data_IF_416410655692
#
_entry.id   IF_416410655692
#
_cell.length_a   1.000
_cell.length_b   1.000
_cell.length_c   1.000
_cell.angle_alpha   90.00
_cell.angle_beta   90.00
_cell.angle_gamma   90.00
#
_symmetry.space_group_name_H-M   'P 1'
#
loop_
_entity.id
_entity.type
_entity.pdbx_description
1 polymer ?
#
# COMPACT_ATOMS: atom_id res chain seq x y z
N UNK A 1 13.57 -12.85 22.33
CA UNK A 1 12.63 -12.95 20.96
C UNK A 1 13.98 -13.29 19.89
N UNK A 2 13.82 -14.65 19.29
CA UNK A 2 14.81 -15.09 18.59
C UNK A 2 14.33 -15.52 17.35
N UNK A 3 15.20 -15.10 16.28
CA UNK A 3 14.94 -15.07 14.64
C UNK A 3 15.55 -16.67 14.65
N UNK A 4 14.77 -17.45 13.52
CA UNK A 4 15.06 -18.58 12.85
C UNK A 4 14.35 -18.69 11.63
N UNK A 5 15.53 -19.13 11.13
CA UNK A 5 15.58 -19.63 9.72
C UNK A 5 15.23 -20.75 9.00
N UNK A 6 14.38 -21.62 8.51
CA UNK A 6 14.01 -22.55 7.60
C UNK A 6 14.18 -22.48 6.36
N UNK A 7 14.67 -23.84 5.97
CA UNK A 7 14.31 -23.87 4.43
C UNK A 7 13.52 -25.17 3.95
N UNK A 8 12.41 -25.18 2.80
CA UNK A 8 11.36 -25.75 2.86
C UNK A 8 11.44 -26.36 1.01
N UNK A 9 11.31 -27.27 0.81
CA UNK A 9 10.96 -27.66 -0.64
C UNK A 9 10.04 -27.01 -1.23
N UNK A 10 10.18 -26.41 -2.33
CA UNK A 10 9.41 -25.95 -3.12
C UNK A 10 7.62 -26.50 -3.00
N UNK A 11 7.36 -27.67 -3.25
CA UNK A 11 6.53 -28.65 -2.79
C UNK A 11 6.01 -28.97 -1.53
N UNK A 12 6.58 -28.51 -0.85
CA UNK A 12 6.15 -28.45 0.51
C UNK A 12 5.94 -27.46 1.46
N UNK A 13 5.39 -26.34 0.82
CA UNK A 13 5.75 -25.37 1.43
C UNK A 13 4.11 -24.81 1.70
N UNK A 14 3.11 -25.92 1.00
CA UNK A 14 1.57 -26.05 1.91
C UNK A 14 1.48 -26.96 3.14
N UNK A 15 2.34 -27.52 3.24
CA UNK A 15 2.96 -28.69 4.36
C UNK A 15 3.09 -28.35 5.31
N UNK A 16 2.13 -27.67 6.56
CA UNK A 16 2.15 -27.08 7.82
C UNK A 16 2.89 -28.27 8.63
N UNK A 17 2.18 -29.49 8.77
CA UNK A 17 3.13 -30.52 9.52
C UNK A 17 4.61 -30.12 9.50
N UNK A 18 4.82 -30.12 7.84
CA UNK A 18 6.34 -30.39 7.50
C UNK A 18 7.44 -29.08 7.69
N UNK A 19 6.18 -27.82 7.90
CA UNK A 19 6.72 -26.56 8.74
C UNK A 19 7.22 -26.60 9.98
N UNK A 20 6.03 -26.89 10.58
CA UNK A 20 6.05 -27.14 12.17
C UNK A 20 7.31 -28.11 12.36
N UNK A 21 7.35 -28.87 11.76
CA UNK A 21 8.36 -30.44 12.26
C UNK A 21 10.01 -29.59 12.18
N UNK A 22 9.77 -28.62 10.73
CA UNK A 22 11.91 -28.07 11.08
C UNK A 22 11.70 -27.19 12.26
N UNK A 23 10.58 -26.20 12.43
CA UNK A 23 10.17 -25.00 13.25
C UNK A 23 10.85 -25.65 15.09
N UNK A 24 10.02 -27.06 15.25
CA UNK A 24 10.02 -27.15 16.35
C UNK A 24 11.69 -28.24 16.52
N UNK A 25 12.26 -28.72 15.46
CA UNK A 25 13.76 -29.11 15.46
C UNK A 25 14.98 -27.71 15.82
N UNK A 26 14.58 -26.54 15.58
CA UNK A 26 15.30 -25.45 15.30
C UNK A 26 15.11 -24.68 16.77
N UNK A 27 13.97 -24.84 17.49
CA UNK A 27 13.98 -24.23 18.67
C UNK A 27 13.51 -25.38 19.71
N UNK A 28 13.67 -26.59 19.69
CA UNK A 28 14.13 -27.42 21.10
C UNK A 28 14.71 -27.30 22.19
N UNK A 29 15.68 -25.93 21.82
CA UNK A 29 16.30 -25.24 23.01
C UNK A 29 15.33 -24.16 23.67
N UNK A 30 14.55 -23.83 23.36
CA UNK A 30 13.88 -22.54 23.80
C UNK A 30 12.48 -23.53 24.47
N UNK A 31 12.34 -22.42 25.40
CA UNK A 31 11.07 -23.10 26.48
C UNK A 31 10.56 -22.10 26.60
N UNK A 32 9.12 -22.31 26.72
CA UNK A 32 7.46 -21.44 27.30
C UNK A 32 7.43 -20.59 25.83
N UNK A 33 7.50 -20.94 24.61
CA UNK A 33 7.01 -20.30 23.42
C UNK A 33 5.56 -19.70 23.12
N UNK A 34 5.67 -18.37 23.16
CA UNK A 34 4.44 -17.81 23.65
C UNK A 34 3.72 -17.71 22.01
N UNK A 35 4.82 -17.35 20.70
CA UNK A 35 4.41 -17.00 19.37
C UNK A 35 5.34 -16.78 18.40
N UNK A 36 5.10 -17.65 17.61
CA UNK A 36 6.01 -17.93 16.02
C UNK A 36 5.32 -16.76 14.79
N UNK A 37 5.48 -16.12 14.51
CA UNK A 37 5.73 -15.33 13.38
C UNK A 37 6.46 -15.44 12.08
N UNK A 38 5.52 -15.62 11.33
CA UNK A 38 6.46 -15.39 9.83
C UNK A 38 6.60 -13.99 9.49
N UNK A 39 8.47 -13.70 9.45
CA UNK A 39 8.63 -12.39 9.40
C UNK A 39 9.13 -12.19 7.71
N UNK A 40 9.73 -13.35 6.84
CA UNK A 40 9.91 -13.16 5.59
C UNK A 40 10.29 -14.29 4.96
N UNK A 41 9.39 -14.10 3.70
CA UNK A 41 9.71 -15.79 2.93
C UNK A 41 10.24 -15.26 1.26
N UNK A 42 11.30 -16.12 1.00
CA UNK A 42 12.02 -15.77 -0.13
C UNK A 42 12.20 -17.26 -0.81
N UNK A 43 12.47 -17.02 -2.18
CA UNK A 43 12.53 -18.19 -3.23
C UNK A 43 13.86 -18.44 -3.35
N UNK A 44 14.89 -19.37 -2.92
CA UNK A 44 16.05 -19.59 -3.40
C UNK A 44 15.89 -20.62 -4.64
N UNK A 45 16.39 -20.08 -6.02
CA UNK A 45 16.21 -20.99 -6.95
C UNK A 45 17.66 -21.37 -7.71
N UNK A 46 18.61 -21.27 -7.26
CA UNK A 46 20.01 -21.12 -7.59
C UNK A 46 20.26 -22.65 -7.64
N UNK A 47 19.85 -23.74 -7.08
CA UNK A 47 20.50 -25.02 -6.76
C UNK A 47 19.50 -25.83 -7.54
N UNK A 48 20.00 -27.24 -7.23
CA UNK A 48 19.11 -27.97 -8.16
C UNK A 48 17.67 -28.23 -7.63
N UNK A 49 17.31 -27.91 -6.68
CA UNK A 49 15.65 -28.03 -6.26
C UNK A 49 15.48 -26.72 -6.02
N UNK A 50 14.47 -25.85 -6.20
CA UNK A 50 14.12 -24.85 -5.64
C UNK A 50 13.55 -24.81 -4.37
N UNK A 51 14.11 -24.52 -3.31
CA UNK A 51 13.85 -23.88 -2.11
C UNK A 51 13.09 -23.16 -1.71
N UNK A 52 12.08 -22.60 -0.64
CA UNK A 52 11.69 -21.55 0.03
C UNK A 52 12.50 -21.48 1.31
N UNK A 53 13.17 -20.35 1.47
CA UNK A 53 13.99 -19.90 2.71
C UNK A 53 12.58 -18.76 3.84
N UNK A 54 12.42 -19.42 4.54
CA UNK A 54 11.17 -18.94 5.31
C UNK A 54 12.14 -18.34 6.59
N UNK A 55 11.70 -17.15 7.22
CA UNK A 55 12.22 -16.64 8.43
C UNK A 55 11.02 -16.14 9.53
N UNK A 56 11.16 -16.74 10.68
CA UNK A 56 10.52 -16.66 11.86
C UNK A 56 11.19 -16.28 12.83
N UNK A 57 9.81 -15.28 13.70
CA UNK A 57 10.45 -14.10 14.84
C UNK A 57 9.70 -15.74 15.73
N UNK A 58 10.36 -15.68 16.72
CA UNK A 58 9.88 -17.26 17.95
C UNK A 58 10.04 -16.00 19.13
N UNK A 59 8.93 -16.02 19.89
CA UNK A 59 8.62 -15.41 21.19
C UNK A 59 8.41 -16.75 22.03
N UNK A 60 9.13 -15.91 23.46
CA UNK A 60 9.22 -16.83 24.70
C UNK A 60 8.09 -15.82 25.67
N UNK A 61 7.94 -16.85 26.41
CA UNK A 61 7.53 -15.95 27.24
C UNK A 61 7.91 -15.18 28.60
N UNK A 62 7.70 -13.66 28.39
CA UNK A 62 7.83 -12.75 28.96
C UNK A 62 8.25 -11.46 27.82
N UNK A 63 8.65 -12.14 26.38
CA UNK A 63 8.90 -11.20 25.34
C UNK A 63 7.33 -10.54 24.80
N UNK A 64 7.48 -9.15 24.79
CA UNK A 64 6.58 -8.32 24.43
C UNK A 64 6.45 -8.57 22.33
N UNK A 65 5.34 -9.39 22.06
CA UNK A 65 4.58 -9.41 21.18
C UNK A 65 4.01 -8.04 20.90
N UNK A 66 4.39 -7.24 19.58
CA UNK A 66 4.48 -6.22 18.90
C UNK A 66 2.81 -6.10 18.59
N UNK A 67 2.05 -4.66 18.98
CA UNK A 67 0.81 -4.71 18.57
C UNK A 67 0.54 -4.90 17.06
N UNK A 68 -0.48 -5.35 16.58
CA UNK A 68 -1.08 -4.89 15.01
C UNK A 68 -0.49 -3.62 14.93
N UNK A 69 0.05 -3.22 13.52
CA UNK A 69 0.04 -1.76 13.07
C UNK A 69 -1.58 -1.56 12.54
N UNK A 70 -1.65 -0.03 13.52
CA UNK A 70 -2.74 0.43 13.20
C UNK A 70 -2.69 2.37 12.87
N UNK A 71 -3.01 2.93 11.90
CA UNK A 71 -3.11 4.00 11.42
C UNK A 71 -3.42 5.27 12.44
N UNK A 72 -2.82 6.18 13.00
CA UNK A 72 -3.41 7.00 13.59
C UNK A 72 -4.21 8.57 13.30
N UNK A 73 -5.07 8.26 12.25
CA UNK A 73 -5.55 9.34 11.66
C UNK A 73 -6.27 10.17 12.86
N UNK A 74 -6.44 11.57 12.51
CA UNK A 74 -7.05 12.69 13.02
C UNK A 74 -8.40 12.95 12.63
N UNK A 75 -9.66 13.15 12.98
CA UNK A 75 -10.76 13.68 11.84
C UNK A 75 -9.92 15.08 11.85
N UNK A 76 -10.24 15.73 10.64
CA UNK A 76 -9.74 16.83 10.13
C UNK A 76 -10.66 17.98 9.64
N UNK A 77 -11.77 17.85 9.92
CA UNK A 77 -13.24 18.55 9.40
C UNK A 77 -13.14 20.17 9.72
N UNK A 78 -12.14 20.34 10.42
CA UNK A 78 -11.77 21.75 11.01
C UNK A 78 -10.35 21.67 11.10
N UNK A 79 -9.82 23.24 10.40
CA UNK A 79 -8.17 22.98 11.05
C UNK A 79 -7.38 23.92 9.41
N UNK A 80 -5.93 23.57 9.67
CA UNK A 80 -5.37 23.69 8.53
C UNK A 80 -5.79 22.51 7.40
N UNK A 81 -5.49 23.06 5.96
CA UNK A 81 -5.69 22.16 4.72
C UNK A 81 -3.97 22.40 3.76
N UNK A 82 -4.61 21.68 3.06
CA UNK A 82 -3.15 21.20 2.35
C UNK A 82 -3.90 20.30 0.77
N UNK A 83 -3.30 21.18 -0.16
CA UNK A 83 -4.08 20.98 -1.71
C UNK A 83 -3.05 19.55 -2.06
N UNK A 84 -3.68 18.71 -2.72
CA UNK A 84 -2.53 17.53 -3.00
C UNK A 84 -3.18 17.49 -4.32
N UNK A 85 -2.03 17.31 -5.67
CA UNK A 85 -2.20 17.75 -6.92
C UNK A 85 -1.90 16.11 -7.25
N UNK A 86 -2.78 15.34 -7.39
CA UNK A 86 -2.92 13.87 -8.14
C UNK A 86 -2.87 12.97 -7.37
N UNK A 87 -4.05 11.58 -7.46
CA UNK A 87 -4.86 10.58 -6.79
C UNK A 87 -3.90 9.77 -6.66
N UNK A 88 -2.93 9.63 -7.17
CA UNK A 88 -1.46 8.25 -7.40
C UNK A 88 -1.56 8.22 -6.00
N UNK A 89 -0.95 7.30 -5.85
CA UNK A 89 0.19 6.21 -4.89
C UNK A 89 0.80 7.57 -3.89
N UNK A 90 1.49 8.00 -4.64
CA UNK A 90 2.40 9.51 -3.78
C UNK A 90 1.11 10.24 -3.11
N UNK A 91 0.16 10.53 -4.00
CA UNK A 91 -1.10 11.44 -3.59
C UNK A 91 -1.96 11.04 -2.17
N UNK A 92 -2.13 10.20 -2.36
CA UNK A 92 -2.98 9.30 -1.37
C UNK A 92 -2.64 8.52 -0.06
N UNK A 93 -0.90 8.34 -0.28
CA UNK A 93 -0.21 8.23 0.96
C UNK A 93 0.17 9.79 1.24
N UNK A 94 0.07 10.69 0.80
CA UNK A 94 0.59 12.26 1.13
C UNK A 94 -0.76 12.39 2.04
N UNK A 95 -2.08 12.53 1.44
CA UNK A 95 -2.82 12.89 2.31
C UNK A 95 -3.11 11.65 3.36
N UNK A 96 -3.36 10.24 3.45
CA UNK A 96 -2.75 9.69 4.82
C UNK A 96 -2.63 10.10 5.97
N UNK A 97 -0.80 11.08 5.02
CA UNK A 97 -0.33 11.27 6.48
C UNK A 97 -0.60 12.63 6.60
N UNK A 98 -0.87 13.78 6.35
CA UNK A 98 -1.59 14.57 6.53
C UNK A 98 -3.00 14.47 7.39
N UNK A 99 -3.89 13.19 7.45
CA UNK A 99 -4.48 13.06 7.94
C UNK A 99 -3.97 12.69 10.20
N UNK A 100 -3.23 12.55 9.46
CA UNK A 100 -2.05 11.44 10.95
C UNK A 100 -1.49 13.23 11.66
N UNK A 101 -1.11 13.78 10.70
CA UNK A 101 -0.85 15.30 10.99
C UNK A 101 -2.09 15.75 11.48
N UNK A 102 -2.83 15.88 11.49
CA UNK A 102 -4.02 16.53 11.80
C UNK A 102 -4.47 17.37 10.85
N UNK A 103 -3.91 17.81 9.34
CA UNK A 103 -4.35 18.68 8.32
C UNK A 103 -5.20 18.09 7.51
N UNK A 104 -5.97 18.92 6.64
CA UNK A 104 -7.26 18.24 5.78
C UNK A 104 -6.40 18.60 4.76
N UNK A 105 -6.33 17.12 3.77
CA UNK A 105 -5.99 16.95 2.93
C UNK A 105 -6.73 17.06 1.43
N UNK A 106 -6.64 18.33 0.44
CA UNK A 106 -7.74 18.05 -0.46
C UNK A 106 -7.09 17.79 -1.71
N UNK A 107 -7.61 16.34 -2.55
CA UNK A 107 -7.09 16.02 -3.27
C UNK A 107 -7.45 16.90 -4.92
N UNK A 108 -6.83 17.47 -5.59
CA UNK A 108 -7.32 17.29 -7.03
C UNK A 108 -6.66 15.73 -8.10
N UNK A 109 -7.50 15.42 -9.14
CA UNK A 109 -7.45 14.46 -9.80
C UNK A 109 -8.07 14.96 -11.21
N UNK A 110 -7.27 14.72 -12.05
CA UNK A 110 -7.76 15.11 -13.60
C UNK A 110 -8.63 14.25 -14.23
N UNK A 111 -8.08 13.12 -13.90
CA UNK A 111 -9.32 11.90 -14.16
C UNK A 111 -10.31 11.31 -12.88
N UNK A 112 -11.35 10.29 -13.60
CA UNK A 112 -12.44 9.96 -12.72
C UNK A 112 -11.82 8.99 -11.24
N UNK A 113 -13.06 8.88 -10.39
CA UNK A 113 -12.62 7.72 -10.05
C UNK A 113 -12.62 6.32 -10.19
N UNK A 114 -12.62 5.30 -9.37
CA UNK A 114 -11.89 3.90 -10.28
C UNK A 114 -12.86 3.49 -10.70
N UNK A 115 -14.10 3.44 -10.64
CA UNK A 115 -15.09 2.78 -11.03
C UNK A 115 -15.56 3.36 -12.17
N UNK A 116 -15.44 4.49 -12.50
CA UNK A 116 -16.20 5.54 -13.84
C UNK A 116 -14.82 5.34 -14.73
N UNK A 117 -13.66 5.17 -14.36
CA UNK A 117 -12.33 4.78 -15.17
C UNK A 117 -12.26 3.77 -15.74
N UNK A 118 -12.89 2.36 -15.48
CA UNK A 118 -13.13 1.47 -15.81
C UNK A 118 -13.54 1.30 -17.18
N UNK A 119 -14.67 2.20 -17.04
CA UNK A 119 -15.78 2.23 -18.40
C UNK A 119 -14.74 2.85 -19.53
N UNK A 120 -13.68 3.92 -19.38
CA UNK A 120 -12.73 4.20 -20.17
C UNK A 120 -11.65 3.41 -20.82
N UNK A 121 -11.12 2.90 -19.63
CA UNK A 121 -10.39 1.51 -19.95
C UNK A 121 -10.99 0.41 -21.09
N UNK A 122 -11.83 0.41 -20.96
CA UNK A 122 -13.10 -1.02 -21.79
C UNK A 122 -13.06 -0.28 -22.90
N UNK A 123 -13.45 1.42 -23.25
CA UNK A 123 -13.36 2.19 -24.44
C UNK A 123 -11.91 2.11 -25.29
N UNK A 124 -10.66 2.18 -24.56
CA UNK A 124 -9.65 1.95 -25.16
C UNK A 124 -9.63 0.78 -25.88
N UNK A 125 -9.74 -0.36 -24.94
CA UNK A 125 -9.27 -1.88 -25.04
C UNK A 125 -10.87 -2.19 -26.50
N UNK A 126 -11.76 -1.58 -26.74
CA UNK A 126 -12.95 -2.44 -27.02
C UNK A 126 -12.54 -1.82 -29.03
N UNK A 127 -13.13 0.10 -28.99
CA UNK A 127 -12.85 0.75 -29.45
C UNK A 127 -11.58 1.57 -30.34
N UNK A 128 -10.78 1.61 -29.47
CA UNK A 128 -9.26 2.38 -29.69
C UNK A 128 -9.45 3.83 -29.41
N UNK A 129 -10.99 4.36 -28.69
CA UNK A 129 -11.26 5.67 -28.65
C UNK A 129 -10.36 5.94 -26.92
N UNK A 130 -8.97 6.44 -26.87
CA UNK A 130 -8.50 7.10 -25.89
C UNK A 130 -9.25 8.62 -24.92
N UNK A 131 -9.82 8.52 -23.29
CA UNK A 131 -10.02 9.48 -23.25
C UNK A 131 -8.95 10.30 -22.71
N UNK A 132 -8.50 11.52 -23.07
CA UNK A 132 -7.16 12.10 -22.16
C UNK A 132 -6.74 12.62 -21.46
N UNK A 133 -8.59 12.69 -20.64
CA UNK A 133 -8.22 12.63 -19.19
C UNK A 133 -8.65 11.99 -18.09
N UNK A 134 -8.89 10.63 -18.89
CA UNK A 134 -9.27 9.02 -17.93
C UNK A 134 -8.78 7.88 -18.69
N UNK A 135 -7.53 7.82 -18.46
CA UNK A 135 -6.54 6.53 -19.26
C UNK A 135 -5.95 5.71 -18.16
N UNK A 136 -4.90 4.88 -18.76
CA UNK A 136 -3.90 4.11 -18.24
C UNK A 136 -2.83 5.20 -17.18
N UNK A 137 -3.26 6.16 -16.91
CA UNK A 137 -2.54 7.32 -16.81
C UNK A 137 -3.46 7.59 -16.11
N UNK A 138 -4.28 8.75 -15.82
CA UNK A 138 -4.90 9.22 -15.32
C UNK A 138 -5.98 8.66 -14.58
N UNK A 139 -6.35 9.52 -13.30
CA UNK A 139 -7.70 8.88 -12.43
C UNK A 139 -6.89 8.42 -11.53
N UNK A 140 -8.25 8.21 -10.48
CA UNK A 140 -7.91 7.19 -8.78
C UNK A 140 -7.02 6.07 -8.97
N UNK A 141 -6.04 6.42 -8.24
CA UNK A 141 -5.02 5.44 -7.79
C UNK A 141 -4.09 5.63 -9.18
N UNK A 142 -3.92 6.56 -9.95
CA UNK A 142 -2.86 6.64 -10.53
C UNK A 142 -2.50 5.73 -11.95
N UNK A 143 -1.38 5.34 -12.08
CA UNK A 143 -0.72 4.52 -13.26
C UNK A 143 -0.75 2.85 -12.64
N UNK A 144 -0.87 2.96 -11.12
CA UNK A 144 -0.53 2.02 -10.38
C UNK A 144 -2.12 0.94 -10.08
N UNK A 145 -3.07 1.68 -10.24
CA UNK A 145 -4.56 0.59 -10.28
C UNK A 145 -4.90 -0.40 -10.85
N UNK A 146 -4.58 -0.21 -12.50
CA UNK A 146 -4.55 -0.87 -13.36
C UNK A 146 -3.38 -1.71 -14.32
N UNK A 147 -2.21 -1.89 -12.92
CA UNK A 147 -1.23 -2.94 -13.43
C UNK A 147 -1.07 -3.72 -12.21
N UNK A 148 -0.43 -4.81 -12.57
CA UNK A 148 0.26 -5.88 -11.79
C UNK A 148 0.62 -5.53 -10.22
N UNK A 149 0.90 -4.57 -9.87
CA UNK A 149 1.00 -3.93 -8.23
C UNK A 149 1.91 -4.62 -8.07
N UNK A 150 3.20 -4.76 -8.59
CA UNK A 150 4.76 -5.11 -7.94
C UNK A 150 5.25 -4.59 -6.99
N UNK A 151 5.10 -4.82 -6.09
CA UNK A 151 5.88 -3.53 -4.99
C UNK A 151 7.36 -3.90 -4.86
N UNK A 152 8.18 -2.73 -5.61
CA UNK A 152 9.60 -2.84 -5.50
C UNK A 152 9.92 -1.59 -4.97
N UNK A 153 10.27 -1.65 -3.68
CA UNK A 153 11.53 -0.33 -3.06
C UNK A 153 13.22 -0.92 -2.97
N UNK A 154 13.72 0.16 -3.70
CA UNK A 154 15.05 0.35 -4.23
C UNK A 154 15.78 1.04 -2.88
N UNK A 155 15.22 1.51 -1.77
CA UNK A 155 15.47 2.49 -1.01
C UNK A 155 15.50 1.64 0.17
N UNK A 156 16.43 1.04 0.76
CA UNK A 156 16.71 0.21 2.21
C UNK A 156 17.25 1.63 3.37
N UNK A 157 17.54 2.34 2.95
CA UNK A 157 18.22 4.01 3.96
C UNK A 157 17.39 5.03 4.63
N UNK A 158 16.26 5.29 3.39
CA UNK A 158 15.48 6.05 3.91
C UNK A 158 14.05 5.82 4.28
N UNK A 159 13.85 5.28 5.15
CA UNK A 159 12.60 5.01 5.55
C UNK A 159 12.12 3.40 5.78
N UNK A 160 10.95 3.44 6.91
CA UNK A 160 10.40 2.24 6.86
C UNK A 160 9.51 1.99 5.55
N UNK A 161 9.77 1.19 4.46
CA UNK A 161 8.86 0.80 3.54
C UNK A 161 7.72 -0.43 3.61
N UNK A 162 7.52 -0.34 5.11
CA UNK A 162 6.94 -1.82 5.79
C UNK A 162 5.98 -0.60 5.98
N UNK A 163 5.68 0.43 6.17
CA UNK A 163 4.82 1.66 6.73
C UNK A 163 3.78 1.46 5.13
N UNK A 164 4.25 1.37 4.51
CA UNK A 164 3.25 1.50 3.27
C UNK A 164 2.71 -0.33 2.89
N UNK A 165 3.42 -0.80 3.21
CA UNK A 165 2.98 -2.21 3.28
C UNK A 165 2.06 -2.55 4.33
N UNK A 166 2.39 -2.37 5.29
CA UNK A 166 0.69 -2.00 6.32
C UNK A 166 -0.03 -1.14 6.45
N UNK A 167 -0.01 -0.11 5.46
CA UNK A 167 -1.30 0.82 5.31
C UNK A 167 -2.03 -0.26 3.95
N UNK A 168 -1.06 -0.64 3.23
CA UNK A 168 -1.94 -1.49 2.08
C UNK A 168 -2.69 -2.64 2.43
N UNK A 169 -2.42 -3.19 3.39
CA UNK A 169 -2.98 -4.58 4.16
C UNK A 169 -3.92 -3.92 4.77
N UNK A 170 -4.36 -2.74 5.46
CA UNK A 170 -4.82 -2.13 6.57
C UNK A 170 -5.97 -1.73 5.83
N UNK A 171 -5.97 -1.53 3.99
CA UNK A 171 -6.62 -0.86 3.47
C UNK A 171 -7.51 -2.40 2.41
N UNK A 172 -7.04 -3.64 3.06
CA UNK A 172 -7.56 -4.94 1.79
C UNK A 172 -6.80 -5.28 1.48
N UNK A 173 -5.31 -4.84 1.01
CA UNK A 173 -4.59 -5.64 0.32
C UNK A 173 -4.24 -7.54 1.51
N UNK A 174 -3.88 -8.44 0.22
CA UNK A 174 -3.50 -9.58 0.98
C UNK A 174 -2.39 -9.53 2.24
N UNK A 175 -2.36 -10.55 3.33
CA UNK A 175 -1.42 -9.80 4.36
C UNK A 175 0.16 -11.07 3.85
N UNK A 176 0.02 -11.54 3.09
CA UNK A 176 0.86 -12.65 2.57
C UNK A 176 2.08 -11.31 1.98
N UNK A 177 2.03 -10.20 1.41
CA UNK A 177 2.73 -8.94 1.15
C UNK A 177 3.15 -8.58 2.15
N UNK A 178 3.19 -8.66 3.66
CA UNK A 178 4.05 -8.57 4.90
C UNK A 178 5.20 -9.43 4.47
N UNK A 179 5.55 -10.66 3.86
CA UNK A 179 6.45 -11.45 4.56
C UNK A 179 7.25 -11.74 2.90
N UNK A 180 6.38 -11.63 1.48
CA UNK A 180 6.90 -11.30 0.47
C UNK A 180 8.24 -11.09 0.33
N UNK A 181 9.19 -11.86 -0.45
CA UNK A 181 10.46 -10.73 -0.61
C UNK A 181 10.00 -9.85 -2.08
N UNK A 182 8.79 -10.75 -2.94
CA UNK A 182 8.74 -9.93 -4.14
C UNK A 182 7.16 -10.12 -4.13
N UNK A 183 6.54 -8.93 -2.91
CA UNK A 183 5.21 -8.78 -3.35
C UNK A 183 4.36 -9.02 -4.17
N UNK A 184 2.95 -8.94 -4.67
CA UNK A 184 2.85 -8.56 -5.43
C UNK A 184 0.72 -8.29 -4.99
N UNK A 185 0.16 -7.38 -5.40
CA UNK A 185 -1.47 -7.26 -4.50
C UNK A 185 -2.44 -7.76 -5.84
N UNK A 186 -1.74 -8.08 -7.81
CA UNK A 186 -3.03 -8.33 -8.18
C UNK A 186 -3.79 -7.25 -8.59
N UNK A 187 -4.16 -7.41 -9.84
CA UNK A 187 -4.69 -5.89 -10.83
C UNK A 187 -6.64 -5.93 -10.10
N UNK A 188 -6.76 -7.28 -9.80
CA UNK A 188 -7.94 -6.96 -9.32
C UNK A 188 -8.63 -6.57 -7.99
N UNK A 189 -7.25 -6.74 -7.35
CA UNK A 189 -7.59 -6.12 -5.55
C UNK A 189 -6.82 -4.88 -5.06
N UNK A 190 -6.55 -4.60 -6.04
CA UNK A 190 -6.20 -2.94 -5.93
C UNK A 190 -6.95 -1.79 -6.53
N UNK A 191 -7.87 -1.79 -7.20
CA UNK A 191 -8.88 -0.50 -7.03
C UNK A 191 -9.58 -1.09 -6.17
N UNK A 192 -10.11 -2.02 -5.39
CA UNK A 192 -10.71 -1.63 -4.18
C UNK A 192 -9.93 -1.51 -3.03
N UNK A 193 -8.76 -1.50 -2.72
CA UNK A 193 -7.64 -1.40 -1.76
C UNK A 193 -7.60 0.66 -1.91
N UNK A 194 -8.01 1.07 -3.57
CA UNK A 194 -7.66 2.72 -3.40
C UNK A 194 -9.00 3.11 -3.18
N UNK A 195 -10.06 2.39 -3.72
CA UNK A 195 -11.03 2.74 -2.92
C UNK A 195 -11.36 3.11 -1.89
N UNK A 196 -10.57 2.01 -0.91
CA UNK A 196 -10.81 1.97 0.35
C UNK A 196 -10.01 3.13 1.46
N UNK A 197 -8.94 3.20 0.68
CA UNK A 197 -8.02 4.47 1.03
C UNK A 197 -8.70 5.98 0.69
N UNK A 198 -9.25 5.82 -0.34
CA UNK A 198 -10.43 7.35 -0.27
C UNK A 198 -11.52 7.50 0.59
N UNK A 199 -12.26 6.29 0.60
CA UNK A 199 -13.31 6.03 1.84
C UNK A 199 -12.87 6.82 3.16
N UNK A 200 -11.52 6.25 3.86
CA UNK A 200 -11.01 6.77 5.25
C UNK A 200 -10.11 8.25 4.84
N UNK A 201 -9.62 8.73 3.64
CA UNK A 201 -9.67 9.96 3.52
C UNK A 201 -10.91 11.06 3.79
N UNK A 202 -12.03 10.39 3.32
CA UNK A 202 -13.26 11.28 2.99
C UNK A 202 -13.95 10.98 4.60
N UNK A 203 -13.76 9.80 5.30
CA UNK A 203 -14.55 9.87 6.67
C UNK A 203 -13.68 10.46 7.70
N UNK A 204 -12.04 10.89 7.32
CA UNK A 204 -11.61 11.53 8.70
C UNK A 204 -11.33 13.15 8.05
N UNK A 205 -12.43 13.29 7.38
CA UNK A 205 -12.76 15.00 6.64
C UNK A 205 -11.76 15.07 5.74
N UNK A 206 -11.30 14.56 4.55
CA UNK A 206 -10.29 15.13 3.47
C UNK A 206 -11.06 14.80 2.81
N UNK A 207 -11.10 15.91 1.70
CA UNK A 207 -11.39 15.76 0.08
C UNK A 207 -10.91 15.43 -0.75
N UNK A 208 -11.69 14.66 -2.03
CA UNK A 208 -11.19 14.16 -2.80
C UNK A 208 -12.03 14.70 -4.50
N UNK A 209 -11.54 15.42 -4.72
CA UNK A 209 -12.30 15.73 -6.25
C UNK A 209 -11.32 15.52 -7.33
N UNK A 210 -12.44 14.45 -8.39
CA UNK A 210 -12.28 14.42 -10.01
C UNK A 210 -12.36 15.00 -11.06
N UNK A 211 -12.29 14.60 -12.20
CA UNK A 211 -12.46 15.45 -13.30
C UNK A 211 -12.21 16.91 -12.96
N UNK A 212 -11.08 17.11 -11.81
CA UNK A 212 -10.42 18.22 -11.54
C UNK A 212 -9.01 18.17 -11.97
N UNK A 213 -9.03 19.08 -13.17
CA UNK A 213 -7.17 19.17 -13.52
C UNK A 213 -6.14 20.44 -12.93
N UNK A 214 -6.14 20.32 -12.40
CA UNK A 214 -4.80 21.69 -12.05
C UNK A 214 -3.90 22.12 -13.24
N UNK A 215 -4.57 23.29 -13.62
CA UNK A 215 -3.89 24.10 -14.92
C UNK A 215 -2.87 25.30 -14.69
N UNK A 216 -2.97 25.54 -13.43
CA UNK A 216 -1.59 27.20 -13.20
C UNK A 216 -1.78 26.85 -11.36
N UNK A 217 -0.81 27.34 -11.04
CA UNK A 217 -0.67 27.75 -9.66
C UNK A 217 -0.68 29.46 -9.66
N UNK A 218 -1.73 29.52 -8.03
CA UNK A 218 -2.24 30.87 -7.99
C UNK A 218 -0.64 31.09 -6.85
N UNK A 219 -0.09 32.21 -6.94
CA UNK A 219 1.30 32.66 -6.56
C UNK A 219 1.05 34.50 -6.32
N UNK A 220 1.31 34.60 -4.90
CA UNK A 220 1.24 36.09 -4.94
C UNK A 220 2.42 36.13 -3.84
N UNK A 221 3.41 37.29 -3.66
CA UNK A 221 4.68 37.94 -2.92
C UNK A 221 5.69 36.55 -2.68
N UNK A 222 6.17 35.78 -3.82
CA UNK A 222 6.76 34.70 -3.93
C UNK A 222 6.02 33.27 -3.46
N UNK A 223 5.05 33.42 -3.07
CA UNK A 223 4.38 32.34 -2.44
C UNK A 223 2.99 31.90 -2.88
N UNK A 224 2.87 30.34 -2.93
CA UNK A 224 1.51 29.67 -3.80
C UNK A 224 0.40 29.76 -2.37
N UNK A 225 -0.22 30.32 -3.45
CA UNK A 225 -1.88 30.60 -2.27
C UNK A 225 -2.88 29.61 -2.48
N UNK A 226 -3.02 29.20 -4.14
CA UNK A 226 -3.72 27.99 -4.34
C UNK A 226 -3.35 27.66 -5.35
N UNK A 227 -3.97 27.11 -6.10
CA UNK A 227 -3.98 26.58 -7.41
C UNK A 227 -5.98 26.81 -8.53
N UNK A 228 -5.62 26.66 -9.66
CA UNK A 228 -6.45 27.13 -10.77
C UNK A 228 -6.73 25.60 -10.99
N UNK A 229 -7.79 24.95 -11.39
CA UNK A 229 -7.97 23.91 -11.53
C UNK A 229 -9.86 24.11 -12.41
N UNK A 230 -9.57 23.81 -13.78
CA UNK A 230 -10.37 24.24 -15.03
C UNK A 230 -10.83 25.53 -14.64
N UNK A 231 -11.75 26.15 -14.27
CA UNK A 231 -12.63 27.49 -13.78
C UNK A 231 -12.73 27.53 -12.98
N UNK A 232 -12.35 26.79 -11.80
CA UNK A 232 -12.37 26.84 -10.17
C UNK A 232 -11.27 27.50 -9.77
N UNK A 233 -11.09 27.95 -8.61
CA UNK A 233 -9.86 28.68 -7.85
C UNK A 233 -10.13 27.36 -6.33
N UNK A 234 -8.72 26.79 -5.75
CA UNK A 234 -8.61 25.96 -4.58
C UNK A 234 -7.67 26.85 -3.84
#
# INVERSE_FOLDING_TARGET
MVEVEIKVLYDKISDGAYIQSLLDQKTKHMHGIQNISLKKKSLDARGRFPMYVLRYVVYEKGDVIPDAWKPKYKNTKSGLSAIIIGAGPAGYFAALRLLEAGIRPIVLERGKDVRSRRRDLKNIMQNDVVNPDSNYCFGEGGAGTYSDGKLYTRSLKRGSGADVLETLVYHGAPDDIRTDAHPHIGSNVLPKIIENIRNTILNFGGEIHFDHKVTDLIIENQKVKGVKCNDLKF
#
